data_IF_055659969348
#
_entry.id   IF_055659969348
#
_cell.length_a   1.000
_cell.length_b   1.000
_cell.length_c   1.000
_cell.angle_alpha   90.00
_cell.angle_beta   90.00
_cell.angle_gamma   90.00
#
_symmetry.space_group_name_H-M   'P 1'
#
loop_
_entity.id
_entity.type
_entity.pdbx_description
1 polymer ?
#
# COMPACT_ATOMS: atom_id res chain seq x y z
N UNK A 1 12.53 -9.44 -32.07
CA UNK A 1 11.61 -10.40 -32.39
C UNK A 1 10.65 -10.89 -31.41
N UNK A 2 9.73 -9.99 -31.39
CA UNK A 2 8.12 -10.15 -31.18
C UNK A 2 7.65 -11.92 -31.27
N UNK A 3 8.00 -12.84 -30.49
CA UNK A 3 7.06 -14.04 -30.60
C UNK A 3 5.84 -13.91 -30.68
N UNK A 4 5.16 -14.14 -31.96
CA UNK A 4 3.97 -14.20 -32.41
C UNK A 4 3.32 -15.37 -31.48
N UNK A 5 2.44 -14.62 -30.49
CA UNK A 5 1.44 -15.45 -29.86
C UNK A 5 -0.03 -16.05 -30.67
N UNK A 6 0.32 -17.22 -30.96
CA UNK A 6 -0.68 -17.58 -31.08
C UNK A 6 -2.22 -17.92 -30.59
N UNK A 7 -3.08 -16.63 -30.66
CA UNK A 7 -4.38 -16.55 -29.84
C UNK A 7 -4.94 -17.85 -30.36
N UNK A 8 -4.99 -18.62 -29.05
CA UNK A 8 -6.13 -20.26 -28.94
C UNK A 8 -7.10 -19.89 -29.24
N UNK A 9 -7.67 -20.92 -30.42
CA UNK A 9 -8.99 -20.61 -31.23
C UNK A 9 -10.41 -20.58 -30.79
N UNK A 10 -10.37 -19.23 -29.93
CA UNK A 10 -12.28 -19.39 -29.61
C UNK A 10 -12.92 -19.02 -31.60
N UNK A 11 -13.26 -19.61 -31.26
CA UNK A 11 -14.61 -20.29 -32.17
C UNK A 11 -15.14 -18.65 -33.20
N UNK A 12 -15.07 -17.79 -31.39
CA UNK A 12 -15.37 -16.40 -32.19
C UNK A 12 -14.19 -16.02 -32.22
N UNK A 13 -13.53 -15.07 -33.67
CA UNK A 13 -13.09 -14.23 -33.90
C UNK A 13 -12.40 -12.98 -33.02
N UNK A 14 -13.32 -12.80 -32.45
CA UNK A 14 -13.40 -11.09 -31.92
C UNK A 14 -12.38 -11.21 -30.95
N UNK A 15 -11.44 -11.52 -30.41
CA UNK A 15 -10.18 -11.41 -29.64
C UNK A 15 -9.17 -10.96 -30.61
N UNK A 16 -8.54 -11.34 -31.57
CA UNK A 16 -7.85 -11.34 -32.59
C UNK A 16 -8.41 -10.18 -33.42
N UNK A 17 -9.88 -9.55 -34.14
CA UNK A 17 -10.31 -8.48 -34.10
C UNK A 17 -9.98 -7.38 -33.14
N UNK A 18 -10.18 -7.50 -31.95
CA UNK A 18 -10.04 -6.53 -30.48
C UNK A 18 -8.10 -6.09 -31.24
N UNK A 19 -7.17 -6.72 -31.11
CA UNK A 19 -6.32 -6.54 -31.15
C UNK A 19 -5.63 -6.02 -32.61
N UNK A 20 -6.33 -6.76 -33.31
CA UNK A 20 -6.21 -5.92 -34.90
C UNK A 20 -6.68 -4.44 -35.05
N UNK A 21 -7.85 -4.09 -34.16
CA UNK A 21 -8.46 -2.38 -34.50
C UNK A 21 -7.85 -1.76 -33.31
N UNK A 22 -7.12 -2.41 -31.99
CA UNK A 22 -6.26 -1.74 -31.12
C UNK A 22 -4.50 -1.22 -32.25
N UNK A 23 -3.96 -2.19 -33.04
CA UNK A 23 -3.04 -1.43 -33.90
C UNK A 23 -3.39 -0.52 -34.60
N UNK A 24 -4.61 -0.59 -35.44
CA UNK A 24 -5.35 0.79 -35.85
C UNK A 24 -5.03 1.54 -35.52
N UNK A 25 -5.94 2.14 -34.25
CA UNK A 25 -5.98 2.82 -33.27
C UNK A 25 -4.52 3.79 -33.16
N UNK A 26 -3.06 2.62 -32.82
CA UNK A 26 -2.02 3.40 -32.55
C UNK A 26 -1.47 3.61 -33.82
N UNK A 27 -1.44 2.85 -34.62
CA UNK A 27 -0.99 3.29 -36.09
C UNK A 27 -1.53 4.73 -36.35
N UNK A 28 -2.92 5.04 -36.09
CA UNK A 28 -3.65 6.53 -36.39
C UNK A 28 -2.68 7.27 -35.37
N UNK A 29 -2.93 7.18 -34.34
CA UNK A 29 -2.28 8.23 -33.26
C UNK A 29 -0.62 8.65 -33.69
N UNK A 30 -0.10 7.43 -34.52
CA UNK A 30 1.90 7.67 -34.71
C UNK A 30 1.11 8.63 -35.96
N UNK A 31 0.53 8.61 -37.35
CA UNK A 31 0.13 9.21 -37.91
C UNK A 31 -0.41 10.52 -37.77
N UNK A 32 -1.03 10.91 -36.69
CA UNK A 32 -1.38 12.58 -36.67
C UNK A 32 -0.67 13.58 -35.91
N UNK A 33 1.14 13.25 -36.23
CA UNK A 33 2.10 14.77 -36.22
C UNK A 33 1.76 15.15 -35.13
N UNK A 34 1.47 14.85 -33.54
CA UNK A 34 1.63 15.38 -32.62
C UNK A 34 2.89 16.29 -32.38
N UNK A 35 2.71 17.42 -31.94
CA UNK A 35 4.27 18.19 -31.90
C UNK A 35 5.26 17.65 -30.53
N UNK A 36 6.31 17.73 -31.16
CA UNK A 36 7.43 16.60 -30.37
C UNK A 36 7.90 17.83 -29.27
N UNK A 37 7.58 17.54 -28.13
CA UNK A 37 8.49 18.40 -27.04
C UNK A 37 9.07 17.84 -26.06
N UNK A 38 10.43 17.14 -26.69
CA UNK A 38 11.04 16.41 -25.92
C UNK A 38 10.37 14.69 -26.40
N UNK A 39 10.19 13.96 -25.05
CA UNK A 39 9.66 12.58 -25.24
C UNK A 39 7.69 13.09 -25.41
N UNK A 40 7.12 13.97 -25.38
CA UNK A 40 5.48 13.93 -25.32
C UNK A 40 5.11 14.95 -27.08
N UNK A 41 3.72 14.51 -26.73
CA UNK A 41 2.98 15.14 -27.86
C UNK A 41 2.35 15.99 -27.86
N UNK A 42 2.15 17.30 -27.78
CA UNK A 42 1.30 18.03 -27.56
C UNK A 42 0.78 18.40 -28.52
N UNK A 43 -1.04 19.01 -28.51
CA UNK A 43 -1.88 19.52 -28.84
C UNK A 43 -3.11 20.10 -28.28
N UNK A 44 -3.58 20.82 -28.92
CA UNK A 44 -5.24 21.61 -28.21
C UNK A 44 -6.45 20.81 -27.60
N UNK A 45 -6.47 21.11 -26.64
CA UNK A 45 -7.21 20.07 -26.30
C UNK A 45 -8.69 19.87 -26.87
N UNK A 46 -8.81 20.86 -27.89
CA UNK A 46 -9.94 20.25 -28.94
C UNK A 46 -9.66 19.40 -30.04
N UNK A 47 -8.31 19.27 -30.37
CA UNK A 47 -7.80 18.31 -31.38
C UNK A 47 -8.05 16.77 -30.57
N UNK A 48 -7.36 16.71 -29.19
CA UNK A 48 -7.54 15.62 -28.26
C UNK A 48 -9.05 15.56 -28.47
N UNK A 49 -9.98 15.94 -28.07
CA UNK A 49 -11.62 16.11 -28.04
C UNK A 49 -12.17 15.37 -29.52
N UNK A 50 -11.73 15.46 -30.35
CA UNK A 50 -12.32 15.28 -31.82
C UNK A 50 -11.46 14.06 -32.03
N UNK A 51 -10.01 13.71 -31.55
CA UNK A 51 -9.63 12.41 -31.35
C UNK A 51 -10.04 11.17 -30.50
N UNK A 52 -10.71 11.34 -29.08
CA UNK A 52 -11.35 11.18 -28.49
C UNK A 52 -12.52 10.38 -29.41
N UNK A 53 -13.44 11.37 -29.94
CA UNK A 53 -15.07 11.26 -30.44
C UNK A 53 -14.60 10.05 -31.58
N UNK A 54 -13.61 10.19 -32.23
CA UNK A 54 -13.24 9.23 -33.53
C UNK A 54 -13.06 8.06 -32.93
N UNK A 55 -12.52 7.66 -31.77
CA UNK A 55 -12.25 6.52 -31.51
C UNK A 55 -13.39 6.05 -30.85
N UNK A 56 -14.00 6.93 -30.12
CA UNK A 56 -15.51 6.76 -29.70
C UNK A 56 -16.51 5.92 -30.63
N UNK A 57 -16.32 6.45 -31.85
CA UNK A 57 -17.55 6.20 -32.94
C UNK A 57 -17.04 4.86 -33.86
N UNK A 58 -15.61 4.82 -33.86
CA UNK A 58 -15.09 3.26 -33.95
C UNK A 58 -15.64 2.14 -32.96
N UNK A 59 -15.88 1.07 -33.53
CA UNK A 59 -16.15 -0.29 -32.43
C UNK A 59 -15.31 -0.76 -31.55
N UNK A 60 -14.21 0.32 -31.20
CA UNK A 60 -13.11 -0.45 -30.57
C UNK A 60 -12.69 1.19 -29.74
N UNK A 61 -11.74 0.38 -28.54
CA UNK A 61 -12.05 1.60 -27.44
C UNK A 61 -10.37 1.49 -26.52
N UNK A 62 -9.58 0.49 -27.03
CA UNK A 62 -8.15 0.65 -27.03
C UNK A 62 -7.67 1.66 -26.62
N UNK A 63 -6.90 2.66 -26.99
CA UNK A 63 -6.84 3.68 -26.34
C UNK A 63 -7.17 4.56 -25.43
N UNK A 64 -8.54 4.41 -25.30
CA UNK A 64 -9.66 4.97 -24.35
C UNK A 64 -9.06 4.60 -22.95
N UNK A 65 -8.68 3.20 -23.18
CA UNK A 65 -8.12 2.32 -21.75
C UNK A 65 -7.28 2.71 -21.19
N UNK A 66 -6.33 3.50 -21.89
CA UNK A 66 -4.51 4.23 -21.47
C UNK A 66 -4.76 5.50 -21.43
N UNK A 67 -5.54 6.06 -21.09
CA UNK A 67 -5.87 7.48 -20.84
C UNK A 67 -4.89 8.11 -19.81
N UNK A 68 -3.95 8.56 -19.66
CA UNK A 68 -3.50 9.17 -18.28
C UNK A 68 -3.36 10.75 -18.02
N UNK A 69 -3.63 11.47 -17.43
CA UNK A 69 -3.34 12.66 -17.38
C UNK A 69 -2.36 13.29 -17.08
N UNK A 70 -1.47 13.88 -17.15
CA UNK A 70 -0.39 13.88 -16.91
C UNK A 70 -0.41 16.15 -16.88
N UNK A 71 0.18 16.03 -15.81
CA UNK A 71 0.66 18.08 -14.97
C UNK A 71 1.85 17.65 -14.86
N UNK A 72 2.00 19.21 -14.84
CA UNK A 72 3.38 19.70 -14.32
C UNK A 72 3.42 20.44 -12.71
N UNK A 73 2.37 20.55 -12.27
CA UNK A 73 1.90 21.20 -11.18
C UNK A 73 1.33 20.30 -9.98
N UNK A 74 1.03 19.10 -10.52
CA UNK A 74 0.59 18.05 -9.29
C UNK A 74 1.49 17.30 -8.78
N UNK A 75 1.30 16.58 -7.26
CA UNK A 75 2.35 15.75 -7.01
C UNK A 75 2.29 14.06 -7.43
N UNK A 76 3.11 13.21 -7.45
CA UNK A 76 2.77 12.23 -7.96
C UNK A 76 1.48 11.68 -7.39
N UNK A 77 1.12 11.39 -5.85
CA UNK A 77 0.06 11.20 -5.06
C UNK A 77 -1.47 12.08 -5.79
N UNK A 78 -1.27 13.03 -5.80
CA UNK A 78 -2.58 13.96 -6.27
C UNK A 78 -2.58 13.17 -7.09
N UNK A 79 -1.51 13.02 -8.78
CA UNK A 79 -1.85 12.74 -10.03
C UNK A 79 -2.50 11.32 -9.93
N UNK A 80 -2.21 10.36 -8.82
CA UNK A 80 -2.47 8.85 -9.03
C UNK A 80 -4.09 8.74 -8.60
N UNK A 81 -4.53 9.81 -7.82
CA UNK A 81 -5.93 10.18 -7.51
C UNK A 81 -6.81 10.45 -8.02
N UNK A 82 -6.59 11.24 -9.25
CA UNK A 82 -6.88 12.16 -10.59
C UNK A 82 -7.03 11.22 -11.46
N UNK A 83 -6.07 10.17 -11.55
CA UNK A 83 -6.23 9.25 -12.81
C UNK A 83 -6.83 8.51 -12.59
N UNK A 84 -7.06 8.11 -11.31
CA UNK A 84 -7.44 6.73 -10.84
C UNK A 84 -9.58 7.25 -10.83
N UNK A 85 -9.63 8.10 -10.09
CA UNK A 85 -11.15 8.55 -10.31
C UNK A 85 -11.67 9.01 -11.54
N UNK A 86 -10.87 9.56 -12.67
CA UNK A 86 -11.27 10.13 -13.64
C UNK A 86 -11.03 9.06 -14.54
N UNK A 87 -10.81 7.62 -14.56
CA UNK A 87 -11.39 6.71 -14.56
C UNK A 87 -12.37 5.92 -14.59
N UNK A 88 -13.07 6.19 -13.30
CA UNK A 88 -14.20 5.76 -12.49
C UNK A 88 -14.97 6.22 -13.11
N UNK A 89 -15.27 7.99 -13.26
CA UNK A 89 -16.04 9.18 -13.55
C UNK A 89 -16.31 8.42 -15.56
N UNK A 90 -15.09 8.31 -16.05
CA UNK A 90 -15.29 8.24 -17.39
C UNK A 90 -16.04 7.21 -18.14
N UNK A 91 -16.16 6.35 -17.19
CA UNK A 91 -16.68 4.62 -17.23
C UNK A 91 -18.01 4.99 -16.89
N UNK A 92 -18.44 5.61 -15.92
CA UNK A 92 -19.91 6.13 -15.86
C UNK A 92 -20.80 6.71 -16.97
N UNK A 93 -19.56 7.31 -17.56
CA UNK A 93 -20.40 8.53 -18.75
C UNK A 93 -19.84 7.71 -20.14
N UNK A 94 -19.42 6.39 -20.08
CA UNK A 94 -19.30 5.44 -21.06
C UNK A 94 -20.89 5.08 -22.67
N UNK A 95 -21.48 4.68 -21.44
CA UNK A 95 -22.64 4.98 -22.29
C UNK A 95 -22.84 6.22 -23.18
N UNK A 96 -23.12 7.37 -22.46
CA UNK A 96 -23.34 8.67 -23.35
C UNK A 96 -22.45 8.31 -24.69
N UNK A 97 -21.60 8.09 -24.80
CA UNK A 97 -20.43 7.89 -25.87
C UNK A 97 -20.60 6.40 -26.49
N UNK A 98 -21.40 5.80 -26.26
CA UNK A 98 -21.74 4.41 -26.91
C UNK A 98 -23.24 4.29 -27.73
N UNK A 99 -24.37 5.58 -27.66
CA UNK A 99 -25.76 5.17 -27.20
C UNK A 99 -26.24 4.55 -28.34
N UNK A 100 -25.11 4.54 -29.99
CA UNK A 100 -25.74 4.07 -31.15
C UNK A 100 -25.68 2.33 -31.32
N UNK A 101 -24.97 1.69 -29.88
CA UNK A 101 -24.46 0.32 -29.85
C UNK A 101 -25.25 -0.38 -29.18
N UNK A 102 -26.17 -0.16 -28.49
CA UNK A 102 -26.81 -0.68 -27.48
C UNK A 102 -25.70 -1.03 -26.02
N UNK A 103 -24.84 -0.63 -26.10
CA UNK A 103 -24.22 -0.44 -25.00
C UNK A 103 -24.83 -0.59 -23.98
N UNK A 104 -24.73 -1.76 -23.01
CA UNK A 104 -25.73 -1.71 -21.63
C UNK A 104 -24.32 -2.23 -20.53
N UNK A 105 -23.97 -1.56 -19.73
CA UNK A 105 -22.92 -1.63 -18.49
C UNK A 105 -23.61 -2.62 -17.67
N UNK A 106 -23.37 -3.65 -17.55
CA UNK A 106 -24.20 -4.64 -16.69
C UNK A 106 -24.04 -4.39 -15.36
N UNK A 107 -25.31 -4.69 -14.66
CA UNK A 107 -25.73 -4.74 -13.15
C UNK A 107 -24.35 -4.82 -12.23
N UNK A 108 -24.05 -6.07 -12.49
CA UNK A 108 -23.26 -6.74 -11.43
C UNK A 108 -21.73 -6.86 -12.37
N UNK A 109 -20.39 -6.02 -11.58
CA UNK A 109 -19.20 -5.60 -11.76
C UNK A 109 -18.33 -6.09 -11.11
N UNK A 110 -17.37 -6.59 -11.39
CA UNK A 110 -15.87 -6.92 -10.54
C UNK A 110 -15.32 -5.97 -10.93
N UNK A 111 -14.59 -5.10 -10.00
CA UNK A 111 -13.64 -4.27 -10.18
C UNK A 111 -12.41 -5.08 -9.53
N UNK A 112 -11.23 -4.84 -10.16
CA UNK A 112 -9.84 -5.44 -9.78
C UNK A 112 -8.78 -4.43 -9.73
N UNK A 113 -8.50 -4.03 -8.65
CA UNK A 113 -7.47 -2.83 -8.22
C UNK A 113 -5.64 -3.57 -7.87
N UNK A 114 -4.87 -3.70 -8.75
CA UNK A 114 -3.69 -3.55 -7.87
C UNK A 114 -2.85 -2.19 -7.05
N UNK A 115 -2.89 -2.68 -6.35
CA UNK A 115 -2.18 -1.65 -5.40
C UNK A 115 -2.77 -0.18 -5.20
N UNK A 116 -4.05 -0.92 -4.51
CA UNK A 116 -4.80 0.69 -4.40
C UNK A 116 -4.54 1.56 -3.82
N UNK A 117 -3.01 1.33 -2.75
CA UNK A 117 -2.19 2.48 -2.29
C UNK A 117 -0.89 3.19 -2.73
N UNK A 118 -0.89 2.72 -3.60
CA UNK A 118 0.77 3.21 -4.49
C UNK A 118 0.16 4.47 -5.04
N UNK A 119 1.17 5.03 -5.16
CA UNK A 119 2.24 6.56 -4.23
C UNK A 119 0.90 7.16 -3.45
N UNK A 120 -0.18 6.31 -3.05
CA UNK A 120 -0.71 7.48 -2.14
C UNK A 120 -0.19 7.77 -0.57
N UNK A 121 0.08 9.13 0.04
CA UNK A 121 0.45 9.51 1.37
C UNK A 121 -0.14 8.82 2.51
N UNK A 122 0.21 7.80 3.58
CA UNK A 122 -0.94 7.75 4.61
C UNK A 122 -1.98 8.08 4.66
N UNK A 123 -2.34 9.47 5.17
CA UNK A 123 -3.50 10.27 5.36
C UNK A 123 -4.58 10.01 4.28
N UNK A 124 -3.99 9.58 2.87
CA UNK A 124 -5.14 9.44 1.73
C UNK A 124 -5.18 7.66 2.09
N UNK A 125 -4.00 6.79 2.02
CA UNK A 125 -4.52 5.75 2.19
C UNK A 125 -5.67 5.30 3.20
N UNK A 126 -5.97 6.16 4.75
CA UNK A 126 -7.03 6.05 5.50
C UNK A 126 -8.13 6.50 4.68
N UNK A 127 -8.22 6.76 3.43
CA UNK A 127 -9.09 7.77 3.14
C UNK A 127 -10.11 6.64 1.76
N UNK A 128 -8.80 6.21 1.28
CA UNK A 128 -8.91 5.34 -0.14
C UNK A 128 -10.32 4.84 -0.54
N UNK A 129 -10.75 3.77 0.85
CA UNK A 129 -11.78 2.56 0.34
C UNK A 129 -12.78 3.78 0.66
N UNK A 130 -13.41 4.60 0.95
CA UNK A 130 -14.09 5.57 1.70
C UNK A 130 -14.58 6.27 0.48
N UNK A 131 -13.60 6.75 -0.32
CA UNK A 131 -13.22 7.97 -1.36
C UNK A 131 -13.73 6.86 -2.58
N UNK A 132 -13.63 5.55 -2.54
CA UNK A 132 -14.20 4.71 -3.48
C UNK A 132 -15.35 4.35 -3.65
N UNK A 133 -15.91 3.82 -2.38
CA UNK A 133 -17.33 3.50 -2.38
C UNK A 133 -18.03 4.51 -2.67
N UNK A 134 -17.79 5.63 -1.74
CA UNK A 134 -18.72 6.72 -2.25
C UNK A 134 -18.83 7.45 -4.24
N UNK A 135 -17.29 7.39 -4.74
CA UNK A 135 -17.54 6.99 -6.05
C UNK A 135 -18.27 6.66 -6.79
N UNK A 136 -18.01 4.97 -6.27
CA UNK A 136 -18.87 4.13 -6.82
C UNK A 136 -20.24 4.49 -6.79
N UNK A 137 -20.79 4.67 -5.58
CA UNK A 137 -22.09 5.24 -5.47
C UNK A 137 -22.84 6.12 -6.16
N UNK A 138 -21.90 7.18 -6.28
CA UNK A 138 -22.33 8.48 -7.39
C UNK A 138 -22.80 7.98 -8.42
N UNK A 139 -21.62 7.37 -8.81
CA UNK A 139 -21.23 6.93 -10.41
C UNK A 139 -22.22 5.95 -10.92
N UNK A 140 -22.42 4.96 -10.40
CA UNK A 140 -23.35 4.13 -10.63
C UNK A 140 -24.36 3.12 -9.61
N UNK A 141 -25.27 4.39 -9.69
CA UNK A 141 -26.01 3.83 -8.61
C UNK A 141 -27.06 2.30 -8.93
N UNK A 142 -26.66 2.07 -9.59
CA UNK A 142 -27.89 0.91 -10.07
C UNK A 142 -27.02 -0.22 -10.34
N UNK A 143 -25.90 -0.13 -10.04
CA UNK A 143 -24.64 -1.45 -10.29
C UNK A 143 -23.96 -1.69 -8.74
N UNK A 144 -23.83 -3.24 -8.56
CA UNK A 144 -23.30 -3.90 -7.55
C UNK A 144 -21.74 -4.36 -7.82
N UNK A 145 -21.33 -3.59 -7.23
CA UNK A 145 -19.39 -4.02 -6.92
C UNK A 145 -19.24 -5.29 -6.35
N UNK A 146 -18.52 -6.14 -6.80
CA UNK A 146 -17.58 -6.78 -5.88
C UNK A 146 -16.27 -5.94 -6.48
N UNK A 147 -15.27 -5.92 -5.41
CA UNK A 147 -14.35 -5.09 -5.18
C UNK A 147 -13.06 -6.15 -4.78
N UNK A 148 -12.02 -6.39 -5.63
CA UNK A 148 -10.86 -7.13 -5.19
C UNK A 148 -9.43 -6.04 -5.32
N UNK A 149 -8.71 -5.99 -4.63
CA UNK A 149 -7.77 -5.03 -4.50
C UNK A 149 -6.48 -5.91 -3.96
N UNK A 150 -5.20 -5.64 -4.23
CA UNK A 150 -3.77 -5.93 -3.84
C UNK A 150 -3.70 -4.72 -2.90
N UNK A 151 -3.02 -5.11 -1.61
CA UNK A 151 -2.26 -3.76 -0.77
C UNK A 151 -1.19 -4.03 -0.19
N UNK A 152 0.15 -3.04 -0.22
CA UNK A 152 1.18 -3.53 0.91
C UNK A 152 0.70 -2.22 2.13
N UNK A 153 -0.29 -1.47 2.34
CA UNK A 153 -0.70 -0.67 3.20
C UNK A 153 -1.41 -1.71 4.28
N UNK A 154 -0.89 -1.37 5.24
CA UNK A 154 -1.54 -2.07 6.68
C UNK A 154 -2.51 -0.54 6.96
N UNK A 155 -2.57 0.15 6.84
CA UNK A 155 -3.77 1.43 6.75
C UNK A 155 -5.23 1.02 5.93
N UNK A 156 -4.40 0.69 4.67
CA UNK A 156 -5.99 0.31 3.87
C UNK A 156 -6.50 -1.17 4.37
N UNK A 157 -5.49 -2.28 5.19
CA UNK A 157 -5.95 -3.37 5.74
C UNK A 157 -6.95 -2.98 7.25
N UNK A 158 -6.72 -2.08 7.80
CA UNK A 158 -7.93 -2.08 8.51
C UNK A 158 -9.42 -1.49 8.52
N UNK A 159 -9.32 -0.79 7.51
CA UNK A 159 -10.73 -1.12 6.83
C UNK A 159 -11.23 -2.37 6.94
N UNK A 160 -11.00 -3.27 6.78
CA UNK A 160 -10.94 -5.05 5.96
C UNK A 160 -11.12 -6.08 6.91
N UNK A 161 -12.30 -6.31 7.39
CA UNK A 161 -12.39 -7.65 8.04
C UNK A 161 -11.33 -8.93 7.68
N UNK A 162 -11.32 -9.42 8.40
CA UNK A 162 -10.10 -10.72 8.37
C UNK A 162 -10.63 -11.82 7.33
N UNK A 163 -11.69 -11.91 7.08
CA UNK A 163 -12.58 -13.00 6.66
C UNK A 163 -12.53 -12.65 5.09
N UNK A 164 -12.45 -11.26 5.13
CA UNK A 164 -12.43 -10.31 3.38
C UNK A 164 -10.78 -10.54 3.28
N UNK A 165 -10.10 -10.85 3.67
CA UNK A 165 -8.59 -10.83 3.85
C UNK A 165 -8.00 -12.22 3.23
N UNK A 166 -7.31 -11.91 1.99
CA UNK A 166 -5.94 -13.15 1.87
C UNK A 166 -4.31 -12.72 1.93
N UNK A 167 -3.75 -13.22 2.67
CA UNK A 167 -2.29 -12.73 2.97
C UNK A 167 -1.27 -14.00 2.16
N UNK A 168 -0.85 -13.73 1.38
CA UNK A 168 0.45 -14.10 0.14
C UNK A 168 1.44 -13.90 1.05
N UNK A 169 2.64 -14.82 1.26
CA UNK A 169 3.79 -15.29 2.20
C UNK A 169 4.79 -15.90 0.74
N UNK A 170 5.75 -15.64 0.23
CA UNK A 170 6.34 -16.13 0.04
C UNK A 170 7.67 -17.32 0.48
N UNK A 171 7.14 -18.59 0.34
CA UNK A 171 7.39 -19.87 1.13
C UNK A 171 8.67 -20.04 0.10
N UNK A 172 9.30 -21.76 0.55
CA UNK A 172 10.18 -22.07 0.29
C UNK A 172 10.11 -22.90 -1.10
N UNK A 173 8.83 -23.27 -1.18
CA UNK A 173 8.59 -23.87 -2.76
C UNK A 173 7.59 -23.48 -3.23
N UNK A 174 7.11 -21.53 -2.94
CA UNK A 174 6.09 -21.06 -3.63
C UNK A 174 5.69 -19.99 -2.70
N UNK A 175 4.11 -19.45 -3.36
CA UNK A 175 3.79 -18.95 -2.40
C UNK A 175 2.68 -19.52 -1.67
N UNK A 176 2.57 -19.25 -0.24
CA UNK A 176 2.19 -19.88 0.55
C UNK A 176 0.51 -18.67 1.36
N UNK A 177 -0.24 -19.29 1.73
CA UNK A 177 -1.73 -18.48 2.63
C UNK A 177 -1.25 -18.51 3.83
N UNK A 178 -1.26 -17.40 4.39
CA UNK A 178 -1.58 -17.29 6.03
C UNK A 178 -2.80 -17.72 6.64
N UNK A 179 -2.90 -18.91 7.70
CA UNK A 179 -4.24 -19.16 7.62
C UNK A 179 -4.30 -18.48 9.10
N UNK A 180 -3.60 -18.16 9.67
CA UNK A 180 -3.84 -17.71 11.34
C UNK A 180 -3.47 -15.98 11.18
N UNK A 181 -4.36 -14.93 10.85
CA UNK A 181 -4.02 -13.63 10.88
C UNK A 181 -5.49 -13.29 12.08
N UNK A 182 -4.88 -12.18 13.00
CA UNK A 182 -5.92 -11.85 14.29
C UNK A 182 -6.99 -10.45 13.59
N UNK A 183 -8.12 -10.48 13.97
CA UNK A 183 -9.03 -9.60 13.92
C UNK A 183 -8.31 -8.18 12.61
N UNK A 184 -8.54 -7.95 11.72
CA UNK A 184 -7.70 -6.70 10.85
C UNK A 184 -8.50 -5.27 10.97
N UNK A 185 -9.85 -5.07 10.76
CA UNK A 185 -10.82 -4.18 11.19
C UNK A 185 -10.86 -3.54 11.82
N UNK A 186 -10.38 -1.97 12.45
CA UNK A 186 -10.39 -1.07 13.19
C UNK A 186 -9.05 -1.62 13.95
N UNK A 187 -8.34 -2.44 13.72
CA UNK A 187 -7.03 -2.79 14.36
C UNK A 187 -5.79 -1.68 14.39
N UNK A 188 -5.31 -1.71 15.33
CA UNK A 188 -4.32 -0.74 15.58
C UNK A 188 -2.58 -0.57 14.18
N UNK A 189 -2.38 0.07 13.55
CA UNK A 189 -2.04 -0.42 12.33
C UNK A 189 -0.35 -0.60 12.73
N UNK A 190 -0.05 -0.60 13.81
CA UNK A 190 1.38 -1.09 14.43
C UNK A 190 1.54 -2.34 14.37
N UNK A 191 0.10 -2.91 15.24
CA UNK A 191 -0.18 -4.20 15.17
C UNK A 191 -0.35 -4.86 14.23
N UNK A 192 -1.24 -4.28 12.86
CA UNK A 192 -1.39 -4.68 11.83
C UNK A 192 0.22 -4.95 11.18
N UNK A 193 1.20 -4.04 11.38
CA UNK A 193 2.82 -3.92 10.57
C UNK A 193 2.95 -5.22 11.31
N UNK A 194 3.12 -5.88 12.02
CA UNK A 194 3.78 -6.65 12.98
C UNK A 194 3.36 -8.22 12.60
N UNK A 195 1.71 -8.41 12.58
CA UNK A 195 1.23 -9.69 12.42
C UNK A 195 0.94 -9.87 11.04
N UNK A 196 0.33 -8.60 10.31
CA UNK A 196 0.22 -9.10 8.80
C UNK A 196 0.85 -9.14 7.80
N UNK A 197 2.04 -8.00 8.01
CA UNK A 197 3.22 -7.68 7.28
C UNK A 197 4.58 -8.00 7.24
N UNK A 198 4.55 -9.18 8.35
CA UNK A 198 5.49 -10.46 8.62
C UNK A 198 6.75 -9.86 8.71
N UNK A 199 6.86 -8.85 9.89
CA UNK A 199 7.99 -8.19 10.09
C UNK A 199 8.18 -8.87 11.16
N UNK A 200 9.57 -9.90 10.66
CA UNK A 200 10.21 -11.32 10.95
C UNK A 200 10.97 -10.75 12.10
N UNK A 201 11.13 -11.49 13.17
CA UNK A 201 11.79 -11.25 14.76
C UNK A 201 11.16 -10.25 15.35
N UNK A 202 10.33 -9.15 15.32
CA UNK A 202 10.29 -8.64 15.92
C UNK A 202 10.45 -6.84 15.89
N UNK A 203 11.28 -7.17 14.99
CA UNK A 203 11.98 -5.92 14.74
C UNK A 203 10.85 -4.36 14.09
N UNK A 204 11.27 -3.20 15.01
CA UNK A 204 9.85 -2.34 14.63
C UNK A 204 10.57 -1.26 14.68
N UNK A 205 12.12 -1.34 14.20
CA UNK A 205 12.81 -0.31 13.76
C UNK A 205 14.02 -0.82 12.68
N UNK A 206 14.16 0.17 11.56
CA UNK A 206 15.45 -0.34 10.41
C UNK A 206 16.14 -1.08 10.40
N UNK A 207 16.78 -1.99 10.09
CA UNK A 207 18.36 -2.36 10.15
C UNK A 207 19.77 -1.86 10.55
N UNK A 208 19.71 -0.89 9.99
CA UNK A 208 20.34 0.25 10.05
C UNK A 208 20.70 0.66 11.43
N UNK A 209 19.38 1.29 11.91
CA UNK A 209 18.95 1.87 13.56
C UNK A 209 19.49 0.53 14.62
N UNK A 210 19.08 -0.70 13.79
CA UNK A 210 19.31 -2.10 15.11
C UNK A 210 21.19 -1.83 14.94
N UNK A 211 21.34 -2.09 13.78
CA UNK A 211 23.27 -2.16 13.84
C UNK A 211 24.05 -1.17 14.72
N UNK A 212 23.26 0.28 14.90
CA UNK A 212 23.70 1.04 15.08
C UNK A 212 23.61 1.62 16.53
N UNK A 213 22.62 0.59 17.15
CA UNK A 213 21.65 0.68 18.57
C UNK A 213 22.70 -0.04 19.21
N UNK A 214 22.98 -1.76 18.57
CA UNK A 214 23.70 -2.83 18.50
C UNK A 214 24.96 -2.30 19.62
N UNK A 215 25.68 -1.71 18.49
CA UNK A 215 27.42 -1.19 18.15
C UNK A 215 27.57 -0.60 19.33
N UNK A 216 27.07 0.60 19.90
CA UNK A 216 26.99 1.35 20.79
C UNK A 216 26.63 0.98 22.26
N UNK A 217 25.63 -0.06 22.44
CA UNK A 217 25.51 -1.34 23.17
C UNK A 217 26.95 -2.28 23.81
N UNK A 218 27.61 -2.87 22.56
CA UNK A 218 28.85 -2.90 22.70
C UNK A 218 30.01 -2.31 23.03
N UNK A 219 29.86 -1.50 22.99
CA UNK A 219 31.20 -0.37 23.01
C UNK A 219 30.97 0.03 24.18
N UNK A 220 29.52 0.47 25.00
CA UNK A 220 29.51 0.67 26.31
C UNK A 220 29.49 -0.71 27.25
N UNK A 221 29.03 -1.87 26.98
CA UNK A 221 29.51 -2.78 27.37
C UNK A 221 30.86 -3.38 27.83
N UNK A 222 32.04 -3.26 26.37
CA UNK A 222 33.38 -3.01 26.87
C UNK A 222 34.02 -2.78 26.86
N UNK A 223 33.65 -1.15 27.37
CA UNK A 223 33.86 -0.25 27.99
C UNK A 223 35.06 0.71 26.62
N UNK A 224 34.95 0.59 25.47
CA UNK A 224 35.95 0.84 23.97
C UNK A 224 35.30 2.29 23.71
N UNK A 225 34.72 2.85 24.61
CA UNK A 225 34.25 4.13 24.01
C UNK A 225 35.40 5.35 24.56
N UNK A 226 35.77 6.08 23.28
CA UNK A 226 36.66 6.91 23.71
C UNK A 226 36.42 8.43 24.76
N UNK A 227 34.62 8.64 24.68
CA UNK A 227 34.00 9.82 25.88
C UNK A 227 33.12 9.58 25.85
N UNK A 228 32.40 9.76 27.49
CA UNK A 228 30.53 9.86 27.77
C UNK A 228 30.02 10.86 26.99
N UNK A 229 30.40 12.17 26.87
CA UNK A 229 29.66 12.93 26.09
C UNK A 229 29.46 12.77 24.25
N UNK A 230 30.88 12.05 23.81
CA UNK A 230 29.98 11.23 22.91
C UNK A 230 29.17 10.41 22.45
N UNK A 231 29.19 9.38 23.39
CA UNK A 231 28.38 7.94 23.02
C UNK A 231 26.95 8.96 23.85
N UNK A 232 26.87 10.03 24.75
CA UNK A 232 25.45 10.54 25.31
C UNK A 232 24.81 11.25 23.33
N UNK A 233 25.88 11.78 23.05
CA UNK A 233 25.18 12.31 22.11
C UNK A 233 24.50 11.61 21.02
N UNK A 234 25.11 10.38 20.88
CA UNK A 234 24.76 9.61 20.19
C UNK A 234 23.62 8.71 20.52
N UNK A 235 23.20 8.23 21.65
CA UNK A 235 21.87 7.95 22.24
C UNK A 235 21.03 9.06 21.79
N UNK A 236 21.07 10.21 21.73
CA UNK A 236 20.29 10.75 22.23
C UNK A 236 19.56 11.11 20.72
N UNK A 237 20.34 10.53 19.83
CA UNK A 237 19.81 10.56 18.32
C UNK A 237 18.84 9.67 18.37
N UNK A 238 18.66 8.62 19.22
CA UNK A 238 17.47 7.43 19.43
C UNK A 238 16.27 7.58 20.07
N UNK A 239 14.96 8.11 18.94
CA UNK A 239 13.88 8.45 18.97
C UNK A 239 13.26 7.60 20.03
N UNK A 240 13.38 6.65 20.54
CA UNK A 240 12.88 5.28 21.59
C UNK A 240 13.39 5.55 23.01
N UNK A 241 12.21 6.45 23.74
CA UNK A 241 12.69 6.66 25.11
C UNK A 241 13.35 5.69 26.31
N UNK A 242 12.34 4.52 26.14
CA UNK A 242 12.86 3.10 26.47
C UNK A 242 14.14 3.15 26.44
N UNK A 243 14.48 2.52 24.72
CA UNK A 243 15.51 2.58 24.64
C UNK A 243 17.02 3.65 25.29
N UNK A 244 16.92 5.02 25.30
CA UNK A 244 17.40 5.68 25.64
C UNK A 244 17.68 5.69 27.11
N UNK A 245 16.77 5.14 27.90
CA UNK A 245 16.83 5.16 29.37
C UNK A 245 17.46 3.82 29.78
N UNK A 246 17.70 2.64 28.82
CA UNK A 246 18.53 1.46 29.22
C UNK A 246 19.35 1.87 28.83
N UNK A 247 20.56 2.12 27.45
CA UNK A 247 21.91 2.28 26.98
C UNK A 247 22.35 3.47 28.16
N UNK A 248 21.58 4.52 28.70
CA UNK A 248 21.81 5.47 29.66
C UNK A 248 22.29 4.90 31.18
N UNK A 249 21.42 4.05 31.53
CA UNK A 249 21.71 3.12 32.85
C UNK A 249 22.76 2.45 32.57
N UNK A 250 22.98 1.41 31.27
CA UNK A 250 24.66 0.74 30.98
C UNK A 250 25.60 1.58 31.10
N UNK A 251 25.57 3.27 30.98
CA UNK A 251 26.61 3.88 31.33
C UNK A 251 27.47 4.18 32.55
N UNK A 252 25.98 4.40 33.11
CA UNK A 252 26.18 4.68 34.65
C UNK A 252 25.96 3.56 35.35
N UNK A 253 26.14 2.49 35.39
CA UNK A 253 26.03 1.41 35.81
C UNK A 253 27.64 0.76 35.97
N UNK A 254 28.46 0.76 37.26
CA UNK A 254 29.84 0.22 37.20
C UNK A 254 30.34 -1.04 37.12
N UNK A 255 31.19 -1.45 36.15
CA UNK A 255 31.98 -2.51 35.47
C UNK A 255 31.15 -3.64 36.67
N UNK A 256 30.65 -4.03 36.53
CA UNK A 256 30.47 -5.28 36.78
C UNK A 256 30.92 -6.51 36.76
N UNK A 257 32.33 -6.98 37.14
CA UNK A 257 33.09 -8.53 36.78
C UNK A 257 32.10 -8.80 37.49
N UNK A 258 31.56 -10.49 37.22
CA UNK A 258 30.72 -11.25 37.53
C UNK A 258 29.32 -11.05 37.14
N UNK A 259 28.30 -12.12 36.63
CA UNK A 259 27.01 -12.52 36.63
C UNK A 259 26.51 -12.32 38.50
N UNK A 260 25.55 -11.09 38.02
CA UNK A 260 24.94 -10.81 39.47
C UNK A 260 23.48 -11.29 39.74
N UNK A 261 23.32 -11.58 40.80
CA UNK A 261 21.53 -12.61 40.80
C UNK A 261 21.17 -11.12 41.30
N UNK A 262 21.34 -10.24 41.38
CA UNK A 262 20.89 -8.91 41.59
C UNK A 262 19.85 -8.59 40.63
N UNK A 263 20.28 -8.71 39.71
CA UNK A 263 19.48 -8.03 38.13
C UNK A 263 18.02 -8.37 38.43
N UNK A 264 18.60 -10.21 38.11
CA UNK A 264 17.48 -10.56 38.06
C UNK A 264 16.39 -10.73 39.27
N UNK A 265 16.70 -10.69 40.44
CA UNK A 265 15.98 -10.37 41.91
C UNK A 265 15.26 -8.85 41.38
N UNK A 266 15.33 -7.78 40.84
CA UNK A 266 15.18 -6.71 41.29
C UNK A 266 14.33 -6.60 39.20
N UNK A 267 14.46 -7.24 38.63
CA UNK A 267 13.60 -7.45 37.54
C UNK A 267 12.11 -8.15 38.00
N UNK A 268 12.84 -9.22 38.81
CA UNK A 268 11.37 -9.97 39.57
C UNK A 268 10.46 -8.85 40.39
N UNK A 269 11.26 -8.43 41.11
CA UNK A 269 10.37 -7.55 42.14
C UNK A 269 9.48 -6.82 41.02
N UNK A 270 9.90 -5.91 40.41
CA UNK A 270 9.35 -5.14 39.35
C UNK A 270 8.09 -6.15 38.55
N UNK A 271 8.39 -7.23 38.11
CA UNK A 271 7.50 -8.21 37.09
C UNK A 271 6.39 -8.66 38.77
N UNK A 272 6.66 -8.79 39.61
CA UNK A 272 5.84 -8.59 40.51
C UNK A 272 4.65 -7.47 40.89
N UNK A 273 5.42 -6.57 40.83
CA UNK A 273 4.68 -5.63 41.48
C UNK A 273 4.07 -5.02 40.05
N UNK A 274 4.19 -4.87 38.68
CA UNK A 274 2.89 -4.91 37.91
C UNK A 274 2.15 -5.92 38.09
N UNK A 275 2.21 -7.39 38.28
CA UNK A 275 1.19 -8.46 38.31
C UNK A 275 0.20 -7.60 39.30
N UNK A 276 1.05 -7.80 40.84
CA UNK A 276 -0.32 -7.01 41.95
C UNK A 276 -1.34 -6.22 41.46
N UNK A 277 -0.39 -4.91 40.43
CA UNK A 277 -1.48 -3.20 40.19
C UNK A 277 -2.45 -3.94 38.62
N UNK A 278 -2.30 -5.00 38.20
CA UNK A 278 -3.12 -6.01 37.20
C UNK A 278 -4.18 -6.26 37.85
N UNK A 279 -3.92 -7.37 38.79
CA UNK A 279 -4.55 -8.24 40.04
C UNK A 279 -5.56 -7.56 40.44
N UNK A 280 -4.61 -5.73 40.96
CA UNK A 280 -5.95 -5.53 41.75
C UNK A 280 -7.40 -4.72 40.57
N UNK A 281 -6.77 -4.05 39.19
CA UNK A 281 -7.44 -3.57 38.15
C UNK A 281 -8.44 -5.10 38.27
N UNK A 282 -8.07 -6.06 37.94
CA UNK A 282 -8.83 -7.49 37.61
C UNK A 282 -10.33 -7.83 38.87
N UNK A 283 -9.74 -7.52 40.02
CA UNK A 283 -10.51 -7.26 41.31
C UNK A 283 -11.33 -6.18 41.42
N UNK A 284 -11.26 -5.01 40.64
CA UNK A 284 -11.96 -3.67 40.52
C UNK A 284 -12.83 -3.91 39.93
N UNK A 285 -12.43 -4.51 38.31
CA UNK A 285 -13.17 -5.10 37.64
C UNK A 285 -14.73 -5.90 37.65
N UNK A 286 -14.32 -6.90 38.50
CA UNK A 286 -15.34 -7.92 38.99
C UNK A 286 -15.78 -7.80 40.64
N UNK A 287 -15.65 -6.19 40.81
CA UNK A 287 -16.48 -5.89 41.85
C UNK A 287 -17.64 -4.83 41.47
N UNK A 288 -17.77 -4.66 39.92
CA UNK A 288 -18.92 -4.32 39.16
C UNK A 288 -19.96 -5.30 38.46
#
# INVERSE_FOLDING_TARGET
>A
MIKEHTFTDSKDNKEKEYFKNAIKEIDKIKRKNFEINGNYYTKSINYFWDTIEEFVYNKTSFVLKYIHILDEYTSSGERAILNFMSCIYFLSKIKDYFKDKDYKLRKNILLLIDEIDLYLHPAWQQKIITTLINELNECFPDNVFQIVFSTHSPIVLSDMPTQNCVFLKKGHTGIIMKKEVKQTFGCNIFNLYKDAFFLENGNTFGEYSRTFINNIAKEIKTGKFDDKENINRLIDLIGEPIIQNHLRKLINEPKKNKLDSSQNEEMIRFLKKQKREIENKINELKKQ
#
